data_IF_349531564992
#
_entry.id   IF_349531564992
#
_cell.length_a   1.000
_cell.length_b   1.000
_cell.length_c   1.000
_cell.angle_alpha   90.00
_cell.angle_beta   90.00
_cell.angle_gamma   90.00
#
_symmetry.space_group_name_H-M   'P 1'
#
loop_
_entity.id
_entity.type
_entity.pdbx_description
1 polymer ?
#
# COMPACT_ATOMS: atom_id res chain seq x y z
N UNK A 1 -10.69 8.86 -2.26
CA UNK A 1 -9.53 9.61 -2.61
C UNK A 1 -8.37 8.25 -2.78
N UNK A 2 -8.39 8.02 -1.69
CA UNK A 2 -7.53 6.79 -1.22
C UNK A 2 -7.83 5.76 -1.94
N UNK A 3 -9.50 5.14 -2.00
CA UNK A 3 -9.71 4.37 -2.94
C UNK A 3 -10.00 4.32 -4.44
N UNK A 4 -9.96 5.25 -5.39
CA UNK A 4 -9.44 5.79 -6.27
C UNK A 4 -8.43 5.49 -6.61
N UNK A 5 -7.19 6.16 -5.70
CA UNK A 5 -5.42 5.44 -6.11
C UNK A 5 -5.27 4.75 -5.94
N UNK A 6 -5.55 4.02 -5.12
CA UNK A 6 -5.55 2.17 -4.65
C UNK A 6 -5.89 1.54 -6.11
N UNK A 7 -7.21 1.53 -6.14
CA UNK A 7 -7.65 0.73 -7.32
C UNK A 7 -7.70 0.52 -8.91
N UNK A 8 -6.79 2.16 -8.97
CA UNK A 8 -5.72 2.54 -10.46
C UNK A 8 -5.16 1.86 -10.43
N UNK A 9 -3.99 1.90 -9.02
CA UNK A 9 -2.55 1.60 -8.72
C UNK A 9 -2.76 0.18 -9.31
N UNK A 10 -3.76 -1.01 -8.33
CA UNK A 10 -4.12 -2.15 -8.71
C UNK A 10 -4.07 -2.71 -9.94
N UNK A 11 -5.11 -2.10 -10.34
CA UNK A 11 -5.86 -2.34 -12.03
C UNK A 11 -4.50 -2.07 -12.91
N UNK A 12 -3.89 -1.00 -13.05
CA UNK A 12 -2.54 -0.95 -13.59
C UNK A 12 -1.26 -1.93 -13.48
N UNK A 13 -1.09 -2.82 -12.35
CA UNK A 13 -0.51 -3.49 -12.03
C UNK A 13 -0.82 -5.01 -12.14
N UNK A 14 -2.51 -5.05 -12.44
CA UNK A 14 -3.01 -6.72 -13.41
C UNK A 14 -2.94 -6.53 -14.55
N UNK A 15 -3.16 -5.42 -15.14
CA UNK A 15 -2.80 -4.78 -16.38
C UNK A 15 -1.57 -5.25 -17.17
N UNK A 16 -0.25 -4.91 -16.07
CA UNK A 16 1.19 -5.06 -16.80
C UNK A 16 1.73 -6.21 -16.65
N UNK A 17 1.12 -7.04 -15.25
CA UNK A 17 1.31 -8.52 -15.29
C UNK A 17 0.77 -9.21 -16.29
N UNK A 18 -0.25 -8.84 -16.33
CA UNK A 18 -0.81 -10.35 -17.75
C UNK A 18 -0.52 -9.74 -19.15
N UNK A 19 0.25 -8.43 -19.46
CA UNK A 19 0.80 -8.21 -20.83
C UNK A 19 2.28 -9.02 -20.72
N UNK A 20 2.55 -9.67 -19.77
CA UNK A 20 4.32 -9.94 -19.46
C UNK A 20 3.98 -11.53 -19.37
N UNK A 21 2.82 -11.84 -19.43
CA UNK A 21 3.12 -13.55 -19.76
C UNK A 21 3.02 -14.40 -18.43
N UNK A 22 3.03 -13.49 -17.25
CA UNK A 22 3.09 -14.17 -16.52
C UNK A 22 1.85 -14.67 -15.99
N UNK A 23 1.51 -15.74 -15.57
CA UNK A 23 0.07 -16.21 -14.46
C UNK A 23 -0.48 -14.52 -13.65
N UNK A 24 -1.87 -14.26 -13.42
CA UNK A 24 -2.08 -12.98 -12.90
C UNK A 24 -1.61 -13.64 -11.09
N UNK A 25 -0.51 -12.78 -10.65
CA UNK A 25 -0.04 -12.81 -9.40
C UNK A 25 -1.12 -12.94 -8.52
N UNK A 26 -2.06 -12.39 -8.79
CA UNK A 26 -3.62 -12.51 -7.99
C UNK A 26 -4.76 -13.16 -8.29
N UNK A 27 -5.33 -13.81 -7.71
CA UNK A 27 -6.17 -15.02 -7.87
C UNK A 27 -7.84 -13.83 -7.46
N UNK A 28 -8.56 -14.28 -8.24
CA UNK A 28 -9.98 -14.14 -7.74
C UNK A 28 -10.37 -13.35 -6.09
N UNK A 29 -10.20 -14.60 -5.40
CA UNK A 29 -10.45 -14.30 -4.42
C UNK A 29 -9.82 -13.56 -3.64
N UNK A 30 -8.39 -13.35 -3.76
CA UNK A 30 -7.42 -12.50 -3.00
C UNK A 30 -7.87 -11.28 -3.43
N UNK A 31 -7.96 -11.08 -5.00
CA UNK A 31 -8.59 -9.99 -5.49
C UNK A 31 -9.75 -9.45 -4.58
N UNK A 32 -10.79 -9.69 -4.36
CA UNK A 32 -11.86 -9.78 -3.93
C UNK A 32 -11.65 -9.57 -2.28
N UNK A 33 -10.98 -9.71 -1.77
CA UNK A 33 -10.22 -9.53 -0.15
C UNK A 33 -9.65 -8.47 -0.01
N UNK A 34 -8.88 -7.82 -0.81
CA UNK A 34 -8.33 -6.83 -1.29
C UNK A 34 -9.15 -5.34 -1.44
N UNK A 35 -9.74 -5.95 -2.23
CA UNK A 35 -11.20 -4.44 -2.67
C UNK A 35 -12.03 -4.16 -1.62
N UNK A 36 -12.33 -5.66 -0.30
CA UNK A 36 -12.83 -5.44 0.94
C UNK A 36 -12.10 -4.51 1.69
N UNK A 37 -10.72 -4.85 1.85
CA UNK A 37 -9.91 -4.19 3.09
C UNK A 37 -9.98 -2.27 2.42
N UNK A 38 -9.71 -2.19 0.89
CA UNK A 38 -9.50 -1.05 0.62
C UNK A 38 -10.48 -0.05 0.40
N UNK A 39 -12.01 -0.82 0.13
CA UNK A 39 -12.89 -0.04 -0.43
C UNK A 39 -14.22 0.19 1.02
N UNK A 40 -13.93 -0.85 2.07
CA UNK A 40 -14.81 -1.33 2.75
C UNK A 40 -14.61 -0.77 4.26
N UNK A 41 -13.24 -1.71 4.49
CA UNK A 41 -12.46 -1.37 5.57
C UNK A 41 -11.87 0.52 5.87
N UNK A 42 -11.42 0.45 4.40
CA UNK A 42 -10.54 2.12 5.02
C UNK A 42 -11.51 2.75 4.94
N UNK A 43 -12.59 2.87 4.36
CA UNK A 43 -13.73 3.77 4.61
C UNK A 43 -14.52 3.92 5.82
N UNK A 44 -14.54 3.06 6.37
CA UNK A 44 -15.39 2.73 7.70
C UNK A 44 -14.21 3.42 8.94
N UNK A 45 -12.78 2.92 8.76
CA UNK A 45 -11.56 3.52 9.64
C UNK A 45 -11.53 4.60 9.40
N UNK A 46 -11.57 5.45 8.12
CA UNK A 46 -12.04 7.05 8.01
C UNK A 46 -12.52 7.76 8.15
N UNK A 47 -14.29 6.89 8.23
CA UNK A 47 -15.49 7.44 8.27
C UNK A 47 -15.25 7.50 10.56
N UNK A 48 -14.58 6.68 11.15
CA UNK A 48 -14.57 6.90 12.48
C UNK A 48 -13.70 7.68 12.75
N UNK A 49 -12.51 8.52 11.92
CA UNK A 49 -12.02 9.48 12.47
C UNK A 49 -12.58 10.96 13.66
N UNK A 50 -12.52 11.27 13.98
CA UNK A 50 -12.80 12.27 15.07
C UNK A 50 -13.00 13.94 14.20
N UNK A 51 -13.94 14.69 14.47
CA UNK A 51 -14.34 15.52 13.48
C UNK A 51 -13.17 16.57 13.52
N UNK A 52 -12.27 17.25 12.78
CA UNK A 52 -11.65 17.95 12.75
C UNK A 52 -12.06 19.87 12.78
N UNK A 53 -12.58 20.14 13.99
CA UNK A 53 -12.63 21.36 14.48
C UNK A 53 -12.19 23.04 13.58
N UNK A 54 -11.14 22.32 13.33
CA UNK A 54 -10.18 23.64 11.80
C UNK A 54 -11.17 24.22 11.20
N UNK A 55 -12.06 22.89 10.06
CA UNK A 55 -12.41 22.95 9.65
C UNK A 55 -13.56 23.93 9.18
N UNK A 56 -14.10 24.34 10.25
CA UNK A 56 -15.37 25.52 10.64
C UNK A 56 -14.73 27.12 10.30
N UNK A 57 -13.10 27.25 10.04
CA UNK A 57 -12.29 27.91 10.10
C UNK A 57 -11.96 28.72 8.75
N UNK A 58 -12.05 27.30 7.78
CA UNK A 58 -11.70 27.29 6.37
C UNK A 58 -12.82 27.93 5.43
N UNK A 59 -12.62 28.69 4.82
CA UNK A 59 -13.53 29.18 3.83
C UNK A 59 -14.40 27.96 2.80
N UNK A 60 -16.09 28.14 2.35
CA UNK A 60 -16.75 27.08 2.19
C UNK A 60 -15.95 27.08 0.53
N UNK A 61 -16.22 25.89 0.11
CA UNK A 61 -15.73 25.27 -0.89
C UNK A 61 -16.70 26.18 -2.12
N UNK A 62 -15.69 26.34 -3.27
CA UNK A 62 -16.66 26.98 -4.63
C UNK A 62 -17.41 25.42 -4.82
N UNK A 63 -18.50 25.70 -5.58
CA UNK A 63 -18.83 24.42 -6.31
C UNK A 63 -18.40 24.56 -7.54
N UNK A 64 -17.60 25.14 -8.40
CA UNK A 64 -16.82 24.89 -9.40
C UNK A 64 -15.35 24.34 -8.86
N UNK A 65 -15.21 24.21 -8.25
CA UNK A 65 -13.76 23.58 -7.46
C UNK A 65 -13.83 22.19 -7.57
N UNK A 66 -12.77 22.14 -8.44
CA UNK A 66 -12.57 20.42 -8.97
C UNK A 66 -12.60 19.53 -7.73
N UNK A 67 -13.12 17.98 -7.47
CA UNK A 67 -12.89 17.55 -6.13
C UNK A 67 -11.66 17.27 -6.18
N UNK A 68 -10.46 17.20 -7.20
CA UNK A 68 -9.06 16.55 -6.95
C UNK A 68 -8.06 18.28 -7.30
N UNK A 69 -7.83 18.60 -6.86
CA UNK A 69 -6.30 19.73 -7.19
C UNK A 69 -5.15 19.03 -7.39
N UNK A 70 -4.56 19.54 -8.32
CA UNK A 70 -3.38 19.29 -9.75
C UNK A 70 -2.39 18.72 -8.21
N UNK A 71 -2.21 19.15 -7.41
CA UNK A 71 -1.17 19.19 -6.16
C UNK A 71 -1.56 17.65 -5.66
N UNK A 72 -3.34 17.20 -5.37
CA UNK A 72 -3.12 16.35 -5.01
C UNK A 72 -3.23 15.08 -6.14
N UNK A 73 -3.23 15.24 -7.34
CA UNK A 73 -3.28 14.53 -8.46
C UNK A 73 -1.88 13.68 -8.82
N UNK A 74 -0.89 14.71 -8.64
CA UNK A 74 0.61 14.57 -8.73
C UNK A 74 1.39 13.89 -7.62
N UNK A 75 0.59 13.65 -6.25
CA UNK A 75 0.83 13.15 -4.88
C UNK A 75 0.83 11.38 -5.61
N UNK A 76 -0.95 11.35 -5.84
CA UNK A 76 -1.26 10.24 -6.28
C UNK A 76 -0.90 9.32 -7.46
N UNK A 77 -0.74 10.11 -8.59
CA UNK A 77 0.39 9.24 -9.43
C UNK A 77 1.91 9.18 -9.24
N UNK A 78 2.36 9.75 -8.39
CA UNK A 78 3.71 9.80 -7.69
C UNK A 78 3.69 8.43 -6.61
N UNK A 79 2.94 8.57 -6.26
CA UNK A 79 2.47 6.89 -5.02
C UNK A 79 2.14 5.75 -5.80
N UNK A 80 1.48 6.25 -6.68
CA UNK A 80 1.02 5.03 -7.57
C UNK A 80 1.88 4.40 -8.53
N UNK A 81 2.86 5.14 -9.24
CA UNK A 81 4.14 4.85 -10.00
C UNK A 81 4.60 4.10 -8.94
N UNK A 82 5.45 4.77 -7.84
CA UNK A 82 6.59 4.06 -7.03
C UNK A 82 5.56 2.56 -6.92
N UNK A 83 4.31 2.79 -6.07
CA UNK A 83 4.08 1.08 -6.13
C UNK A 83 3.91 0.30 -7.02
N UNK A 84 4.01 0.72 -8.44
CA UNK A 84 3.94 0.09 -9.71
C UNK A 84 5.34 -0.73 -9.87
N UNK A 85 5.98 0.32 -9.58
CA UNK A 85 7.62 0.00 -9.85
C UNK A 85 7.99 -1.08 -8.62
N UNK A 86 7.67 -0.92 -7.53
CA UNK A 86 8.12 -1.42 -6.28
C UNK A 86 7.40 -2.84 -6.32
N UNK A 87 6.14 -3.98 -6.83
CA UNK A 87 5.71 -4.54 -6.59
C UNK A 87 5.72 -5.20 -8.46
N UNK A 88 6.32 -4.39 -9.23
CA UNK A 88 6.92 -4.62 -10.75
C UNK A 88 8.11 -5.48 -10.34
N UNK A 89 9.31 -4.77 -9.68
CA UNK A 89 10.48 -5.60 -9.11
C UNK A 89 10.24 -6.62 -7.94
N UNK A 90 9.36 -6.41 -7.29
CA UNK A 90 8.84 -7.68 -6.51
C UNK A 90 8.67 -8.74 -7.30
N UNK A 91 7.92 -8.77 -8.23
CA UNK A 91 7.86 -9.92 -9.33
C UNK A 91 8.54 -10.47 -10.41
N UNK A 92 9.24 -9.71 -10.59
CA UNK A 92 11.08 -9.81 -11.40
C UNK A 92 11.78 -10.59 -10.78
N UNK A 93 11.70 -10.17 -8.86
CA UNK A 93 12.58 -10.20 -7.88
C UNK A 93 12.30 -12.37 -7.91
N UNK A 94 11.26 -12.43 -7.72
CA UNK A 94 10.56 -13.63 -7.66
C UNK A 94 10.24 -14.86 -8.65
N UNK A 95 10.37 -14.34 -10.07
CA UNK A 95 10.76 -14.84 -10.73
C UNK A 95 12.17 -15.62 -11.29
N UNK A 96 13.26 -15.04 -10.49
CA UNK A 96 14.63 -15.43 -10.63
C UNK A 96 15.27 -16.06 -9.39
N UNK A 97 14.66 -15.12 -8.74
CA UNK A 97 15.36 -16.23 -7.31
C UNK A 97 14.37 -17.21 -6.74
N UNK A 98 15.06 -18.63 -6.91
CA UNK A 98 14.43 -19.58 -5.98
C UNK A 98 14.08 -19.39 -4.41
N UNK A 99 13.28 -18.09 -4.17
CA UNK A 99 13.49 -17.79 -2.29
C UNK A 99 12.58 -18.60 -1.49
N UNK A 100 13.52 -19.62 -1.00
CA UNK A 100 12.72 -20.22 0.43
C UNK A 100 12.99 -19.91 1.99
N UNK A 101 13.04 -18.75 1.88
CA UNK A 101 12.56 -17.51 2.88
C UNK A 101 13.18 -16.63 2.40
N UNK A 102 12.44 -15.11 3.26
CA UNK A 102 12.86 -13.82 2.93
C UNK A 102 13.93 -13.51 3.46
N UNK A 103 14.70 -14.08 4.61
CA UNK A 103 15.63 -13.90 4.83
C UNK A 103 17.15 -13.77 4.24
N UNK A 104 17.03 -14.05 2.90
CA UNK A 104 18.08 -14.09 1.65
C UNK A 104 17.89 -12.98 1.00
N UNK A 105 17.04 -12.13 1.14
CA UNK A 105 16.77 -10.29 0.14
C UNK A 105 17.68 -9.69 0.32
N UNK A 106 18.66 -9.74 -0.71
CA UNK A 106 19.89 -8.86 -1.40
C UNK A 106 19.03 -7.55 -1.83
N UNK A 107 19.44 -6.10 -1.30
CA UNK A 107 19.23 -5.29 -2.02
C UNK A 107 19.48 -5.27 -3.91
N UNK A 108 20.74 -5.31 -3.56
CA UNK A 108 21.62 -5.27 -5.13
C UNK A 108 20.90 -6.56 -5.99
N UNK A 109 20.91 -7.66 -5.81
CA UNK A 109 20.23 -8.38 -6.37
C UNK A 109 18.93 -8.06 -6.97
N UNK A 110 17.63 -7.95 -6.13
CA UNK A 110 16.10 -7.06 -6.57
C UNK A 110 16.81 -5.70 -7.34
N UNK A 111 17.90 -4.67 -7.19
CA UNK A 111 18.17 -3.94 -8.41
C UNK A 111 19.13 -4.40 -9.98
N UNK A 112 19.74 -5.75 -9.68
CA UNK A 112 20.14 -6.36 -11.00
C UNK A 112 19.10 -7.16 -11.59
N UNK A 113 18.31 -7.44 -11.03
CA UNK A 113 17.14 -8.35 -11.67
C UNK A 113 16.00 -7.67 -12.05
N UNK A 114 16.13 -6.37 -11.95
CA UNK A 114 15.07 -4.91 -12.25
C UNK A 114 14.48 -5.13 -13.70
N UNK A 115 15.89 -5.55 -13.92
CA UNK A 115 15.74 -4.95 -15.55
C UNK A 115 16.29 -6.14 -16.37
N UNK A 116 16.10 -7.48 -15.71
CA UNK A 116 16.48 -8.84 -16.24
C UNK A 116 14.94 -9.44 -16.63
N UNK A 117 14.74 -9.33 -17.98
CA UNK A 117 13.18 -9.67 -18.36
C UNK A 117 13.45 -11.28 -18.79
N UNK A 118 14.72 -12.06 -18.93
CA UNK A 118 14.43 -13.18 -19.10
C UNK A 118 13.71 -14.47 -18.38
N UNK A 119 13.12 -15.21 -18.96
CA UNK A 119 12.19 -16.14 -19.13
C UNK A 119 12.78 -17.09 -17.79
N UNK A 120 12.54 -16.01 -16.66
CA UNK A 120 12.36 -16.98 -15.29
C UNK A 120 11.56 -18.54 -14.90
N UNK A 121 11.55 -18.95 -14.30
CA UNK A 121 10.80 -20.19 -13.57
C UNK A 121 9.42 -19.28 -13.54
N UNK A 122 8.31 -19.94 -13.73
CA UNK A 122 6.75 -19.69 -13.27
C UNK A 122 7.00 -19.77 -11.32
N UNK A 123 5.73 -18.34 -11.36
CA UNK A 123 5.70 -18.00 -9.78
C UNK A 123 5.48 -19.25 -9.03
N UNK A 124 6.28 -19.64 -8.02
CA UNK A 124 5.65 -20.66 -7.00
C UNK A 124 4.34 -20.65 -5.99
N UNK A 125 3.36 -21.44 -5.66
CA UNK A 125 2.47 -20.95 -5.02
C UNK A 125 2.90 -20.40 -3.25
N UNK A 126 4.50 -20.20 -2.84
CA UNK A 126 4.52 -19.60 -2.02
C UNK A 126 4.90 -18.58 -2.21
N UNK A 127 5.72 -17.83 -3.54
CA UNK A 127 6.19 -16.69 -3.80
C UNK A 127 4.97 -15.81 -3.89
N UNK A 128 3.56 -16.79 -4.54
CA UNK A 128 2.05 -15.63 -4.43
C UNK A 128 1.46 -15.31 -3.60
N UNK A 129 1.51 -16.46 -2.40
CA UNK A 129 1.33 -15.79 -1.48
C UNK A 129 2.31 -14.70 -1.10
N UNK A 130 3.17 -14.63 -1.00
CA UNK A 130 4.20 -13.83 -0.63
C UNK A 130 3.81 -12.29 -1.06
N UNK A 131 3.73 -12.66 -2.45
CA UNK A 131 3.04 -10.76 -2.95
C UNK A 131 1.54 -10.35 -2.74
N UNK A 132 0.78 -11.35 -2.68
CA UNK A 132 -0.49 -11.54 -1.61
C UNK A 132 -0.55 -10.63 -0.37
N UNK A 133 0.56 -11.18 0.51
CA UNK A 133 0.33 -10.69 1.62
C UNK A 133 1.91 -9.34 1.42
N UNK A 134 2.38 -8.86 1.29
CA UNK A 134 3.11 -7.61 0.82
C UNK A 134 1.70 -6.77 -0.15
N UNK A 135 1.48 -6.94 -0.89
CA UNK A 135 0.38 -5.79 -1.10
C UNK A 135 -0.65 -5.57 -0.12
N UNK A 136 -1.22 -6.48 0.46
CA UNK A 136 -2.34 -6.10 1.25
C UNK A 136 -1.64 -5.27 2.81
N UNK A 137 -0.76 -5.64 2.75
CA UNK A 137 0.50 -4.78 3.76
C UNK A 137 0.81 -2.94 3.74
N UNK A 138 1.16 -3.74 2.19
CA UNK A 138 0.93 -2.20 1.25
C UNK A 138 -0.15 -1.10 1.37
N UNK A 139 -1.24 -1.85 1.46
CA UNK A 139 -2.68 -0.91 1.29
C UNK A 139 -2.86 -0.97 2.50
N UNK A 140 -2.44 -1.52 3.64
CA UNK A 140 -2.76 -1.71 4.97
C UNK A 140 -1.99 -0.28 5.52
N UNK A 141 -0.67 -0.06 5.11
CA UNK A 141 0.39 1.29 5.52
C UNK A 141 -0.17 2.05 4.53
N UNK A 142 -0.37 2.13 3.41
CA UNK A 142 -1.33 3.53 3.12
C UNK A 142 -2.73 4.16 3.58
N UNK A 143 -3.11 3.05 4.24
CA UNK A 143 -4.42 3.60 4.79
C UNK A 143 -4.36 4.37 5.53
N UNK A 144 -2.77 4.35 6.90
CA UNK A 144 -2.24 5.40 7.96
C UNK A 144 -1.67 6.65 7.04
N UNK A 145 -0.90 6.25 5.70
CA UNK A 145 -0.98 7.46 4.81
C UNK A 145 -2.02 8.24 4.53
N UNK A 146 -3.40 7.92 4.30
CA UNK A 146 -4.20 8.62 4.01
C UNK A 146 -5.29 9.19 4.96
N UNK A 147 -5.10 8.36 6.35
CA UNK A 147 -5.36 9.10 7.25
C UNK A 147 -4.61 10.57 7.82
N UNK A 148 -3.09 10.14 7.97
CA UNK A 148 -2.08 11.50 7.67
C UNK A 148 -2.54 12.62 7.33
N UNK A 149 -3.15 12.42 5.74
CA UNK A 149 -3.18 13.36 4.30
C UNK A 149 -4.67 14.15 5.05
N UNK A 150 -5.48 13.35 5.67
CA UNK A 150 -6.91 13.55 5.80
C UNK A 150 -6.81 14.56 7.25
N UNK A 151 -6.07 14.40 7.84
CA UNK A 151 -5.91 15.12 9.30
C UNK A 151 -5.08 16.05 9.44
N UNK A 152 -4.17 15.97 8.59
CA UNK A 152 -3.23 17.47 8.42
C UNK A 152 -1.97 16.93 9.50
N UNK A 153 -2.03 15.51 10.08
CA UNK A 153 -0.99 15.43 11.21
C UNK A 153 -0.37 14.28 10.99
N UNK A 154 0.75 14.12 11.73
CA UNK A 154 1.34 12.56 11.54
C UNK A 154 0.76 11.64 11.51
N UNK A 155 1.13 10.54 10.40
CA UNK A 155 0.03 8.93 10.64
C UNK A 155 -0.17 8.45 12.23
N UNK A 156 0.70 8.50 12.66
CA UNK A 156 0.82 8.21 14.39
C UNK A 156 0.31 9.13 15.24
N UNK A 157 0.17 10.72 14.66
CA UNK A 157 -0.25 11.54 15.51
C UNK A 157 -2.01 11.14 16.15
N UNK A 158 -2.22 10.97 17.13
CA UNK A 158 -3.94 10.55 17.72
C UNK A 158 -4.66 9.16 17.52
N UNK A 159 -3.08 8.64 17.15
CA UNK A 159 -3.76 7.26 16.52
C UNK A 159 -4.70 6.49 17.51
N UNK A 160 -4.21 6.56 18.89
CA UNK A 160 -5.02 6.15 20.32
C UNK A 160 -6.22 7.01 20.67
N UNK A 161 -6.79 7.74 19.87
CA UNK A 161 -8.12 8.83 19.97
C UNK A 161 -8.99 8.31 19.27
N UNK A 162 -8.47 7.39 18.09
CA UNK A 162 -9.06 7.21 17.05
C UNK A 162 -9.62 5.59 17.32
N UNK A 163 -10.40 5.25 18.49
CA UNK A 163 -10.46 3.76 18.72
C UNK A 163 -11.04 2.99 17.08
N UNK A 164 -12.26 3.74 16.43
CA UNK A 164 -12.99 2.72 15.61
C UNK A 164 -11.80 2.68 14.15
N UNK A 165 -10.44 3.84 14.29
CA UNK A 165 -9.43 3.42 13.22
C UNK A 165 -8.88 2.64 13.68
N UNK A 166 -8.44 2.04 15.10
CA UNK A 166 -7.81 0.94 15.37
C UNK A 166 -8.05 -0.25 15.48
N UNK A 167 -9.53 -0.07 15.55
CA UNK A 167 -10.61 -1.86 15.62
C UNK A 167 -10.39 -2.43 14.44
N UNK A 168 -10.50 -1.49 13.45
CA UNK A 168 -10.81 -1.80 11.77
C UNK A 168 -9.01 -2.29 11.38
N UNK A 169 -7.91 -1.70 11.55
CA UNK A 169 -7.21 -1.92 11.47
C UNK A 169 -6.44 -3.42 12.27
N UNK A 170 -6.50 -3.61 13.36
CA UNK A 170 -6.63 -4.67 13.66
C UNK A 170 -7.56 -5.95 13.48
N UNK A 171 -8.82 -5.81 13.00
CA UNK A 171 -9.27 -6.72 12.07
C UNK A 171 -8.93 -7.44 10.80
N UNK A 172 -7.98 -5.86 9.89
CA UNK A 172 -7.26 -6.18 9.03
C UNK A 172 -6.13 -7.45 8.59
N UNK A 173 -5.31 -7.01 10.36
CA UNK A 173 -4.12 -7.63 10.56
C UNK A 173 -4.34 -9.01 10.98
N UNK A 174 -5.03 -9.34 11.79
CA UNK A 174 -6.08 -10.65 12.21
C UNK A 174 -6.40 -11.20 10.88
N UNK A 175 -7.29 -10.94 10.22
CA UNK A 175 -8.45 -11.32 9.02
C UNK A 175 -6.62 -11.46 7.70
N UNK A 176 -5.94 -10.94 7.54
CA UNK A 176 -4.50 -11.12 6.83
C UNK A 176 -3.85 -12.34 7.92
N UNK A 177 -3.64 -12.74 8.87
CA UNK A 177 -3.17 -13.29 9.14
C UNK A 177 -4.04 -14.73 9.48
N UNK A 178 -4.90 -14.92 9.63
CA UNK A 178 -6.25 -16.09 9.24
C UNK A 178 -6.14 -16.69 8.14
N UNK A 179 -6.55 -15.61 6.82
CA UNK A 179 -6.09 -16.32 5.35
C UNK A 179 -4.57 -17.19 4.84
N UNK A 180 -3.82 -16.13 6.05
CA UNK A 180 -2.13 -16.79 5.55
C UNK A 180 -2.17 -17.97 6.01
N UNK A 181 -2.74 -18.61 7.36
CA UNK A 181 -2.64 -19.33 7.88
C UNK A 181 -3.46 -20.64 7.56
N UNK A 182 -4.98 -20.67 7.82
CA UNK A 182 -5.81 -20.89 7.24
C UNK A 182 -7.01 -21.28 6.10
N UNK A 183 -6.40 -20.41 5.34
CA UNK A 183 -7.25 -19.54 4.15
C UNK A 183 -6.96 -21.34 2.53
N UNK A 184 -5.59 -21.70 2.97
CA UNK A 184 -4.91 -23.00 1.93
C UNK A 184 -5.50 -22.65 0.59
N UNK A 185 -6.06 -23.87 0.12
CA UNK A 185 -6.42 -24.11 -1.22
C UNK A 185 -7.60 -22.77 -1.56
N UNK A 186 -8.28 -22.54 -0.78
CA UNK A 186 -9.95 -21.23 -1.16
C UNK A 186 -9.13 -19.98 -1.44
N UNK A 187 -7.90 -19.40 -0.79
CA UNK A 187 -7.29 -18.36 -1.27
C UNK A 187 -5.72 -18.72 -2.46
N UNK A 188 -5.35 -19.87 -2.50
CA UNK A 188 -4.20 -20.41 -3.44
C UNK A 188 -3.19 -19.99 -2.22
N UNK A 189 -2.98 -19.80 -1.25
CA UNK A 189 -1.96 -19.49 -0.10
C UNK A 189 -1.84 -20.24 0.85
N UNK A 190 -0.02 -20.55 1.01
CA UNK A 190 0.65 -21.63 1.57
C UNK A 190 0.90 -20.46 2.79
N UNK A 191 1.21 -21.27 4.13
CA UNK A 191 1.86 -21.02 5.27
C UNK A 191 3.15 -19.82 5.38
N UNK A 192 3.18 -18.70 5.44
CA UNK A 192 4.31 -17.82 5.80
C UNK A 192 4.81 -18.48 7.25
N UNK A 193 6.00 -18.17 7.25
CA UNK A 193 6.78 -18.73 8.73
C UNK A 193 6.82 -16.78 9.46
N UNK A 194 6.90 -16.88 10.51
CA UNK A 194 6.65 -15.70 11.29
C UNK A 194 7.79 -14.90 10.92
N UNK A 195 8.98 -15.58 10.53
CA UNK A 195 10.17 -14.50 10.30
C UNK A 195 9.63 -13.78 9.08
N UNK A 196 8.83 -14.26 7.91
CA UNK A 196 8.69 -13.69 6.30
C UNK A 196 7.66 -12.61 6.82
N UNK A 197 6.87 -12.85 7.84
CA UNK A 197 5.69 -12.04 8.24
C UNK A 197 6.27 -10.53 8.70
N UNK A 198 7.41 -10.86 9.62
CA UNK A 198 8.44 -9.96 10.87
C UNK A 198 9.26 -9.20 9.28
N UNK A 199 9.54 -9.46 8.36
CA UNK A 199 10.21 -9.04 7.15
C UNK A 199 9.51 -7.97 6.38
N UNK A 200 8.10 -8.62 5.86
CA UNK A 200 7.06 -8.01 5.29
C UNK A 200 6.63 -6.72 5.72
N UNK A 201 6.25 -6.76 6.92
CA UNK A 201 6.21 -5.82 7.74
C UNK A 201 7.06 -4.82 8.24
N UNK A 202 8.23 -5.39 7.72
CA UNK A 202 9.49 -4.32 8.27
C UNK A 202 9.59 -3.92 6.86
N UNK A 203 10.04 -4.31 5.57
CA UNK A 203 10.10 -3.91 4.28
C UNK A 203 9.06 -3.18 3.74
N UNK A 204 7.61 -3.43 4.35
CA UNK A 204 6.04 -2.39 3.64
C UNK A 204 6.10 -1.52 4.23
N UNK A 205 6.94 -1.00 5.61
CA UNK A 205 6.90 0.14 6.86
C UNK A 205 7.27 1.03 6.05
N UNK A 206 8.41 0.78 5.13
CA UNK A 206 9.02 1.75 4.43
C UNK A 206 8.22 2.74 3.38
N UNK A 207 6.93 2.34 3.16
CA UNK A 207 6.30 3.18 2.53
C UNK A 207 5.64 4.19 3.48
N UNK A 208 4.98 4.06 4.15
CA UNK A 208 4.53 5.21 5.52
C UNK A 208 5.74 6.18 5.82
N UNK A 209 7.27 5.59 6.26
CA UNK A 209 8.25 6.38 6.11
C UNK A 209 8.30 7.61 4.96
N UNK A 210 8.04 6.89 4.26
CA UNK A 210 8.33 7.73 2.44
C UNK A 210 7.12 8.76 2.29
N UNK A 211 6.06 7.96 2.79
CA UNK A 211 5.02 8.69 2.32
C UNK A 211 4.88 10.12 3.44
N UNK A 212 6.04 10.30 4.88
CA UNK A 212 5.89 11.08 5.69
C UNK A 212 6.64 11.90 5.51
N UNK A 213 8.16 10.99 5.01
CA UNK A 213 8.97 11.99 4.83
C UNK A 213 8.87 13.33 3.35
N UNK A 214 7.89 12.73 2.74
CA UNK A 214 7.48 13.92 1.48
C UNK A 214 6.64 14.59 1.98
N UNK A 215 5.96 14.30 3.22
CA UNK A 215 5.12 15.37 4.21
C UNK A 215 5.74 16.38 4.38
N UNK A 216 7.19 16.31 5.56
CA UNK A 216 7.94 17.23 6.03
C UNK A 216 8.52 17.81 4.88
N UNK A 217 8.59 17.48 3.88
CA UNK A 217 9.56 18.45 2.79
C UNK A 217 8.80 19.11 2.29
N UNK A 218 6.67 18.59 1.68
CA UNK A 218 6.28 19.91 1.83
C UNK A 218 5.89 20.50 2.49
N UNK A 219 6.05 20.49 4.18
CA UNK A 219 5.82 21.62 4.89
C UNK A 219 7.09 22.51 5.26
N UNK A 220 8.26 22.03 4.91
CA UNK A 220 9.24 22.68 4.69
C UNK A 220 9.60 23.67 3.83
N UNK A 221 9.42 23.96 2.84
CA UNK A 221 8.97 24.33 1.40
C UNK A 221 8.18 25.31 1.48
N UNK A 222 6.93 25.36 1.96
CA UNK A 222 5.55 26.17 2.61
C UNK A 222 6.64 27.05 3.50
N UNK A 223 6.92 26.76 4.39
CA UNK A 223 7.35 27.35 5.43
C UNK A 223 8.96 28.47 5.07
N UNK A 224 9.50 28.07 3.91
CA UNK A 224 10.52 28.84 3.10
C UNK A 224 10.24 29.98 2.44
N UNK A 225 8.95 29.28 1.83
CA UNK A 225 8.14 30.53 0.44
C UNK A 225 7.56 31.65 1.54
N UNK A 226 7.14 31.20 2.66
CA UNK A 226 6.40 32.48 3.73
C UNK A 226 7.52 33.09 4.43
N UNK A 227 8.59 32.70 4.49
CA UNK A 227 9.72 33.84 5.20
C UNK A 227 10.85 34.32 4.28
N UNK A 228 10.25 34.34 3.34
CA UNK A 228 11.18 34.67 1.84
C UNK A 228 9.91 36.33 1.35
N UNK A 229 9.18 35.69 1.64
CA UNK A 229 7.69 37.53 1.20
C UNK A 229 7.51 38.08 2.84
#
# INVERSE_FOLDING_TARGET
LFQMTINVAACLIVLIGAFLGTESPLTVTQMLWVNLIMDTFAALALASLPPNEKVMKDKPRKTTDHIISKAMAKNILSVGLFFVVLLFGLVQYFKHADITSLGQFNLTDFGCNFFDFSSGNGLTPYELSLFFTIFVMLQFWNMFNAKAFMTGKSAFRSLRNSSGFLSIAVVILVGQWIITTAGGEMFNVVALKLSDWAIIIGATSLVLWVGELMRLIKKNNIQKETHEK
#
